data_IF_528220375858
#
_entry.id   IF_528220375858
#
_cell.length_a   1.000
_cell.length_b   1.000
_cell.length_c   1.000
_cell.angle_alpha   90.00
_cell.angle_beta   90.00
_cell.angle_gamma   90.00
#
_symmetry.space_group_name_H-M   'P 1'
#
loop_
_entity.id
_entity.type
_entity.pdbx_description
1 polymer ?
#
# COMPACT_ATOMS: atom_id res chain seq x y z
N UNK A 1 -1.02 13.85 18.40
CA UNK A 1 -0.24 13.27 17.92
C UNK A 1 1.15 12.49 18.78
N UNK A 2 1.00 11.20 18.39
CA UNK A 2 2.14 10.78 19.35
C UNK A 2 3.70 11.44 19.01
N UNK A 3 4.29 11.40 19.72
CA UNK A 3 5.97 12.23 19.37
C UNK A 3 6.18 13.25 19.16
N UNK A 4 4.87 14.10 18.72
CA UNK A 4 5.44 15.44 18.34
C UNK A 4 5.37 15.24 16.23
N UNK A 5 5.29 14.00 16.33
CA UNK A 5 5.00 14.15 14.37
C UNK A 5 3.78 14.35 14.15
N UNK A 6 4.04 15.60 12.68
CA UNK A 6 2.68 16.02 12.27
C UNK A 6 2.23 14.81 11.28
N UNK A 7 2.65 14.08 10.52
CA UNK A 7 2.34 13.77 9.26
C UNK A 7 2.71 12.49 9.68
N UNK A 8 2.12 11.48 9.86
CA UNK A 8 2.55 9.92 9.96
C UNK A 8 2.05 8.86 8.88
N UNK A 9 2.52 8.31 8.04
CA UNK A 9 2.29 8.23 6.93
C UNK A 9 2.59 6.10 7.45
N UNK A 10 1.24 5.44 7.08
CA UNK A 10 1.29 3.77 6.82
C UNK A 10 1.64 3.62 5.65
N UNK A 11 2.16 2.55 5.69
CA UNK A 11 2.70 1.92 4.36
C UNK A 11 2.84 0.55 4.22
N UNK A 12 2.28 -0.15 3.29
CA UNK A 12 2.62 -1.75 3.22
C UNK A 12 1.77 -1.72 1.76
N UNK A 13 2.56 -2.78 1.16
CA UNK A 13 2.39 -3.76 -0.51
C UNK A 13 1.28 -4.33 -0.30
N UNK A 14 1.18 -4.66 -1.28
CA UNK A 14 0.21 -6.00 -2.59
C UNK A 14 1.30 -6.46 -3.87
N UNK A 15 1.24 -7.72 -4.06
CA UNK A 15 1.67 -8.67 -4.95
C UNK A 15 3.22 -9.05 -4.55
N UNK A 16 3.81 -8.81 -3.47
CA UNK A 16 4.72 -9.62 -3.22
C UNK A 16 4.96 -11.38 -2.87
N UNK A 17 3.53 -11.83 -2.40
CA UNK A 17 3.66 -13.30 -2.80
C UNK A 17 3.28 -13.80 -4.00
N UNK A 18 2.35 -13.38 -5.24
CA UNK A 18 1.74 -13.57 -6.32
C UNK A 18 3.48 -14.29 -7.32
N UNK A 19 3.50 -14.85 -8.28
CA UNK A 19 3.90 -15.03 -8.79
C UNK A 19 4.22 -14.25 -10.21
N UNK A 20 3.31 -13.82 -10.55
CA UNK A 20 2.93 -12.24 -11.32
C UNK A 20 2.19 -11.16 -11.12
N UNK A 21 2.79 -9.93 -12.37
CA UNK A 21 2.22 -8.79 -11.85
C UNK A 21 2.86 -7.98 -11.16
N UNK A 22 3.06 -6.91 -11.23
CA UNK A 22 3.41 -5.35 -10.67
C UNK A 22 3.46 -6.01 -8.97
N UNK A 23 4.29 -5.11 -8.33
CA UNK A 23 4.43 -5.04 -6.72
C UNK A 23 4.04 -3.64 -6.53
N UNK A 24 2.63 -3.54 -5.78
CA UNK A 24 2.07 -2.06 -5.81
C UNK A 24 2.41 -1.68 -4.00
N UNK A 25 2.68 -0.50 -3.61
CA UNK A 25 2.79 -0.14 -2.61
C UNK A 25 1.97 0.95 -2.04
N UNK A 26 1.53 1.51 -1.58
CA UNK A 26 0.67 2.50 -0.55
C UNK A 26 0.96 3.18 0.63
N UNK A 27 1.62 4.66 0.12
CA UNK A 27 1.10 5.37 1.91
C UNK A 27 0.52 6.13 1.94
N UNK A 28 0.10 6.44 3.44
CA UNK A 28 -1.43 6.73 3.78
C UNK A 28 -0.50 7.59 5.07
N UNK A 29 -1.53 9.41 4.88
CA UNK A 29 -1.95 10.02 5.70
C UNK A 29 -2.98 10.33 6.46
N UNK A 30 -3.51 10.03 7.32
CA UNK A 30 -5.10 10.32 7.51
C UNK A 30 -5.21 11.50 7.97
N UNK A 31 -6.29 12.32 7.14
CA UNK A 31 -6.57 13.47 7.56
C UNK A 31 -8.16 13.32 8.51
N UNK A 32 -8.37 12.08 8.71
CA UNK A 32 -9.78 11.65 9.86
C UNK A 32 -9.64 10.45 10.06
N UNK A 33 -9.67 10.43 11.26
CA UNK A 33 -9.49 9.09 12.03
C UNK A 33 -11.05 8.19 11.99
N UNK A 34 -12.39 9.03 11.74
CA UNK A 34 -13.51 8.70 11.61
C UNK A 34 -14.02 8.18 10.26
N UNK A 35 -14.10 6.38 10.49
CA UNK A 35 -14.80 5.36 8.94
C UNK A 35 -15.54 4.94 9.39
N UNK A 36 -17.07 5.05 8.60
CA UNK A 36 -18.05 4.59 8.40
C UNK A 36 -17.90 3.00 7.49
N UNK A 37 -17.09 2.90 6.93
CA UNK A 37 -16.60 1.12 6.21
C UNK A 37 -15.60 0.67 7.36
N UNK A 38 -15.33 -0.51 7.29
CA UNK A 38 -15.04 -0.66 8.43
C UNK A 38 -13.57 -1.26 7.48
N UNK A 39 -12.57 -0.80 8.66
CA UNK A 39 -11.12 -0.79 7.65
C UNK A 39 -10.61 -1.95 8.55
N UNK A 40 -9.46 -2.78 7.79
CA UNK A 40 -9.03 -3.79 8.46
C UNK A 40 -7.67 -4.43 7.83
N UNK A 41 -7.06 -5.15 7.80
CA UNK A 41 -6.27 -5.91 7.15
C UNK A 41 -7.06 -6.37 5.34
N UNK A 42 -6.29 -5.76 4.58
CA UNK A 42 -7.49 -5.74 2.99
C UNK A 42 -7.91 -7.64 3.29
N UNK A 43 -6.83 -8.46 3.73
CA UNK A 43 -7.17 -10.05 3.39
C UNK A 43 -8.16 -10.56 4.30
N UNK A 44 -8.79 -9.70 5.14
CA UNK A 44 -10.18 -10.02 6.46
C UNK A 44 -11.00 -9.46 5.54
N UNK A 45 -11.15 -8.59 4.59
CA UNK A 45 -12.00 -7.67 3.88
C UNK A 45 -12.56 -8.58 2.36
N UNK A 46 -13.58 -8.78 2.75
CA UNK A 46 -14.45 -8.84 1.31
C UNK A 46 -14.22 -8.14 -0.26
N UNK A 47 -14.19 -8.58 -1.30
CA UNK A 47 -14.18 -7.69 -2.57
C UNK A 47 -14.62 -6.27 -2.27
N UNK A 48 -16.25 -6.61 -1.85
CA UNK A 48 -17.17 -5.62 -1.70
C UNK A 48 -16.66 -4.23 -0.75
N UNK A 49 -16.00 -5.15 0.21
CA UNK A 49 -15.78 -4.28 1.78
C UNK A 49 -14.88 -3.37 1.22
N UNK A 50 -13.72 -3.52 0.78
CA UNK A 50 -12.52 -3.45 0.57
C UNK A 50 -12.65 -2.23 -0.53
N UNK A 51 -14.04 -2.25 -1.55
CA UNK A 51 -13.70 -1.15 -2.75
C UNK A 51 -14.60 0.41 -1.61
N UNK A 52 -15.31 -0.11 -1.01
CA UNK A 52 -16.00 0.86 0.12
C UNK A 52 -14.93 1.86 0.75
N UNK A 53 -14.07 0.88 1.58
CA UNK A 53 -13.03 1.45 2.26
C UNK A 53 -11.99 2.32 1.70
N UNK A 54 -11.56 1.72 0.37
CA UNK A 54 -10.97 2.36 -0.25
C UNK A 54 -11.28 3.81 -0.98
N UNK A 55 -12.79 3.87 -1.33
CA UNK A 55 -13.61 5.14 -1.43
C UNK A 55 -13.58 5.91 -0.36
N UNK A 56 -13.87 5.80 0.75
CA UNK A 56 -13.55 6.33 2.06
C UNK A 56 -12.55 6.78 2.24
N UNK A 57 -11.13 5.98 2.09
CA UNK A 57 -9.95 6.69 2.56
C UNK A 57 -9.68 7.49 1.28
N UNK A 58 -10.07 7.48 -0.21
CA UNK A 58 -9.20 8.25 -0.71
C UNK A 58 -10.35 9.60 -0.26
N UNK A 59 -11.31 9.56 0.04
CA UNK A 59 -11.50 11.09 0.70
C UNK A 59 -11.05 11.25 2.09
N UNK A 60 -10.05 10.92 2.89
CA UNK A 60 -9.84 11.10 4.16
C UNK A 60 -8.44 11.51 4.31
N UNK A 61 -7.96 10.80 3.61
CA UNK A 61 -6.01 10.38 3.72
C UNK A 61 -5.84 10.96 2.38
N UNK A 62 -4.15 11.45 2.56
CA UNK A 62 -3.29 11.52 1.69
C UNK A 62 -2.94 10.30 1.26
N UNK A 63 -2.42 9.98 -0.16
CA UNK A 63 -2.33 8.54 -0.54
C UNK A 63 -1.42 8.58 -1.59
N UNK A 64 -0.37 8.08 -1.60
CA UNK A 64 0.70 7.80 -2.74
C UNK A 64 0.50 6.48 -3.12
N UNK A 65 0.74 6.58 -4.11
CA UNK A 65 1.29 4.70 -4.82
C UNK A 65 2.52 4.80 -5.11
N UNK A 66 2.72 3.74 -5.18
CA UNK A 66 4.27 2.97 -5.73
C UNK A 66 3.78 1.88 -6.71
N UNK A 67 4.41 1.47 -7.78
CA UNK A 67 4.22 0.40 -8.29
C UNK A 67 5.36 0.32 -9.37
N UNK A 68 6.20 -0.82 -9.14
CA UNK A 68 6.88 -1.36 -9.51
C UNK A 68 6.88 -2.69 -10.38
N UNK A 69 7.09 -2.62 -12.19
CA UNK A 69 6.63 -3.66 -12.64
C UNK A 69 7.13 -4.87 -12.33
N UNK A 70 6.32 -6.03 -13.21
CA UNK A 70 6.98 -7.17 -12.72
C UNK A 70 7.99 -7.90 -13.99
N UNK A 71 9.09 -6.51 -15.06
CA UNK A 71 10.08 -7.16 -15.22
C UNK A 71 11.27 -6.34 -14.21
N UNK A 72 10.52 -4.96 -14.13
CA UNK A 72 11.46 -4.60 -13.38
C UNK A 72 12.17 -5.61 -11.81
N UNK A 73 10.70 -6.37 -11.58
CA UNK A 73 10.98 -7.33 -10.40
C UNK A 73 12.16 -8.27 -10.61
N UNK A 74 12.17 -9.10 -11.97
CA UNK A 74 13.10 -9.51 -12.14
C UNK A 74 14.40 -9.57 -12.20
N UNK A 75 14.53 -8.53 -12.33
CA UNK A 75 15.99 -7.55 -12.73
C UNK A 75 16.44 -6.97 -10.84
N UNK A 76 15.71 -6.69 -10.20
CA UNK A 76 16.12 -6.58 -9.09
C UNK A 76 15.97 -7.69 -7.69
N UNK A 77 14.82 -8.24 -8.12
CA UNK A 77 14.55 -9.18 -7.07
C UNK A 77 13.19 -8.95 -5.95
N UNK A 78 12.31 -9.10 -5.57
CA UNK A 78 10.96 -9.11 -5.19
C UNK A 78 11.13 -8.23 -3.80
N UNK A 79 12.40 -8.54 -2.90
CA UNK A 79 12.77 -7.47 -1.90
C UNK A 79 12.65 -6.04 -2.37
N UNK A 80 13.99 -5.78 -3.13
CA UNK A 80 14.10 -4.73 -3.41
C UNK A 80 13.02 -4.03 -4.18
N UNK A 81 12.01 -4.69 -5.30
CA UNK A 81 11.38 -3.80 -5.77
C UNK A 81 10.12 -3.65 -4.39
N UNK A 82 9.78 -4.70 -3.52
CA UNK A 82 9.05 -4.10 -2.61
C UNK A 82 9.44 -2.56 -1.65
N UNK A 83 10.35 -2.38 -1.77
CA UNK A 83 11.43 -1.10 -0.76
C UNK A 83 11.16 -0.30 -2.09
N UNK A 84 11.96 -0.26 -3.23
CA UNK A 84 11.47 0.86 -4.09
C UNK A 84 9.80 1.35 -4.80
N UNK A 85 9.02 0.25 -4.61
CA UNK A 85 7.33 0.74 -4.51
C UNK A 85 7.29 1.23 -3.47
N UNK A 86 7.86 1.23 -2.51
CA UNK A 86 7.08 2.10 -0.82
C UNK A 86 7.86 3.13 -0.96
N UNK A 87 9.08 3.38 -1.13
CA UNK A 87 9.95 4.69 -1.67
C UNK A 87 8.85 5.80 -2.43
N UNK A 88 8.69 5.06 -3.74
CA UNK A 88 8.27 5.79 -4.85
C UNK A 88 6.25 6.27 -3.97
N UNK A 89 5.94 5.26 -3.41
CA UNK A 89 4.70 5.52 -2.54
C UNK A 89 4.83 7.36 -1.92
N UNK A 90 5.92 7.04 -1.32
CA UNK A 90 6.21 8.22 -0.13
C UNK A 90 6.49 9.41 -1.24
N UNK A 91 6.98 9.33 -2.50
CA UNK A 91 7.28 10.28 -3.09
C UNK A 91 5.85 10.91 -3.76
N UNK A 92 5.22 10.18 -4.21
CA UNK A 92 3.61 10.47 -4.50
C UNK A 92 2.58 11.37 -3.53
N UNK A 93 3.27 11.15 -2.50
CA UNK A 93 2.43 11.80 -1.29
C UNK A 93 2.02 13.53 -1.71
N UNK A 94 1.39 14.06 -1.30
CA UNK A 94 1.68 15.70 -1.86
C UNK A 94 1.73 16.13 -0.50
N UNK A 95 1.39 15.43 0.34
CA UNK A 95 2.33 16.00 2.20
C UNK A 95 3.79 15.21 2.77
N UNK A 96 4.42 15.95 2.49
CA UNK A 96 5.87 15.52 3.12
C UNK A 96 5.65 14.11 4.19
N UNK A 97 5.64 13.27 4.54
CA UNK A 97 5.48 12.92 6.04
C UNK A 97 7.11 13.01 6.83
N UNK A 98 6.83 13.38 8.18
CA UNK A 98 7.88 13.32 9.17
C UNK A 98 7.65 12.06 10.15
N UNK A 99 7.24 11.09 10.31
CA UNK A 99 7.33 9.48 10.65
C UNK A 99 7.05 8.80 9.64
N UNK A 100 7.14 7.36 9.58
CA UNK A 100 6.62 6.09 8.34
C UNK A 100 6.38 4.98 9.72
N UNK A 101 5.10 4.27 9.60
CA UNK A 101 4.72 3.49 10.03
C UNK A 101 4.93 2.57 9.07
N UNK A 102 5.99 1.17 8.74
CA UNK A 102 6.11 0.56 7.79
C UNK A 102 5.10 -1.01 8.50
N UNK A 103 4.71 -1.34 7.64
CA UNK A 103 4.21 -2.74 7.68
C UNK A 103 5.54 -3.95 7.65
N UNK A 104 5.58 -4.95 8.43
CA UNK A 104 6.75 -5.91 8.28
C UNK A 104 8.36 -5.71 9.55
N UNK A 105 9.07 -5.90 8.46
CA UNK A 105 10.70 -5.68 8.95
C UNK A 105 10.96 -4.72 7.82
N UNK A 106 10.56 -4.09 7.33
CA UNK A 106 11.77 -3.42 6.19
C UNK A 106 12.38 -2.16 7.02
N UNK A 107 13.40 -2.03 6.66
CA UNK A 107 13.62 -0.50 6.67
C UNK A 107 13.94 0.14 5.12
N UNK A 108 13.72 0.94 5.00
CA UNK A 108 13.56 1.89 4.16
C UNK A 108 14.75 2.64 4.00
N UNK A 109 15.92 2.95 3.23
CA UNK A 109 17.27 3.78 3.30
C UNK A 109 17.05 5.23 2.60
N UNK A 110 16.07 5.63 3.80
CA UNK A 110 15.94 7.26 3.59
C UNK A 110 15.23 7.95 4.79
N UNK A 111 15.94 9.14 4.96
CA UNK A 111 16.04 10.01 6.34
C UNK A 111 14.87 9.99 7.24
N UNK A 112 13.70 9.96 6.75
CA UNK A 112 12.59 9.99 7.57
C UNK A 112 13.00 8.74 8.65
N UNK A 113 12.49 9.66 9.74
CA UNK A 113 12.35 8.68 10.82
C UNK A 113 11.02 7.53 10.57
N UNK A 114 11.54 6.32 11.26
CA UNK A 114 10.39 5.33 11.01
C UNK A 114 10.92 3.97 12.06
N UNK A 115 9.13 3.51 11.50
CA UNK A 115 9.50 1.94 12.63
C UNK A 115 8.57 0.96 11.98
N UNK A 116 9.36 0.00 11.64
CA UNK A 116 8.90 -1.48 11.40
C UNK A 116 7.53 -1.98 12.10
N UNK A 117 6.74 -2.45 11.60
CA UNK A 117 5.65 -3.23 12.61
C UNK A 117 5.29 -4.26 12.25
N UNK A 118 5.79 -5.31 12.67
CA UNK A 118 4.92 -6.85 12.15
C UNK A 118 3.23 -6.87 12.76
N UNK A 119 2.84 -7.66 11.36
CA UNK A 119 1.50 -7.38 11.24
C UNK A 119 0.89 -6.07 11.43
N UNK A 120 1.41 -4.70 10.86
CA UNK A 120 1.23 -3.89 10.86
C UNK A 120 -0.17 -3.10 11.15
N UNK A 121 -1.04 -3.80 9.51
CA UNK A 121 -1.82 -3.54 8.78
C UNK A 121 -3.21 -4.35 10.34
N UNK A 122 -2.93 -4.71 10.86
CA UNK A 122 -3.64 -5.36 12.39
C UNK A 122 -3.41 -4.46 13.81
N UNK A 123 -2.55 -3.45 13.42
CA UNK A 123 -2.29 -2.52 14.70
C UNK A 123 -2.28 -1.10 14.47
N UNK A 124 -2.07 -0.73 13.31
CA UNK A 124 -2.38 0.44 12.55
C UNK A 124 -3.26 0.98 12.10
N UNK A 125 -3.93 1.59 12.38
CA UNK A 125 -5.58 2.10 11.33
C UNK A 125 -4.81 2.89 10.04
N UNK A 126 -3.63 3.17 9.91
CA UNK A 126 -2.92 4.03 8.89
C UNK A 126 -2.15 2.78 7.85
N UNK A 127 -1.96 1.84 8.41
CA UNK A 127 -1.02 1.01 7.93
C UNK A 127 -2.49 -0.15 7.40
N UNK A 128 -3.60 0.05 8.26
CA UNK A 128 -4.52 -1.08 7.48
C UNK A 128 -5.06 -0.28 6.18
N UNK A 129 -4.94 1.04 6.19
CA UNK A 129 -5.68 1.84 5.20
C UNK A 129 -4.78 1.70 3.88
N UNK A 130 -3.30 1.76 3.94
CA UNK A 130 -2.71 1.41 3.15
C UNK A 130 -2.45 -0.18 2.71
N UNK A 131 -2.96 -1.35 3.29
CA UNK A 131 -2.71 -2.44 3.08
C UNK A 131 -4.18 -2.43 1.98
N UNK A 132 -5.06 -1.90 2.34
CA UNK A 132 -6.51 -1.40 1.14
C UNK A 132 -6.02 -1.06 0.28
N UNK A 133 -5.10 0.33 0.20
CA UNK A 133 -5.26 1.40 -1.00
C UNK A 133 -4.21 0.41 -2.07
N UNK A 134 -3.11 -0.65 -1.57
CA UNK A 134 -2.54 -1.24 -2.11
C UNK A 134 -3.22 -2.20 -2.36
N UNK A 135 -3.88 -2.82 -2.12
CA UNK A 135 -4.59 -4.21 -2.51
C UNK A 135 -5.69 -3.68 -4.06
N UNK A 136 -6.09 -3.20 -3.39
CA UNK A 136 -7.43 -2.53 -4.52
C UNK A 136 -6.51 -1.94 -5.73
N UNK A 137 -5.53 -1.17 -5.40
CA UNK A 137 -5.24 -0.77 -6.75
C UNK A 137 -4.34 -2.17 -7.57
N UNK A 138 -4.01 -3.15 -6.91
CA UNK A 138 -3.03 -3.51 -7.91
C UNK A 138 -4.09 -4.81 -8.40
N UNK A 139 -5.44 -5.10 -7.61
CA UNK A 139 -6.94 -5.65 -8.33
C UNK A 139 -7.47 -5.28 -9.61
N UNK A 140 -7.31 -3.63 -9.36
CA UNK A 140 -7.76 -2.97 -10.52
C UNK A 140 -6.68 -2.99 -11.77
N UNK A 141 -5.07 -3.17 -11.51
CA UNK A 141 -4.28 -2.83 -12.55
C UNK A 141 -4.28 -4.38 -13.18
N UNK A 142 -4.40 -5.44 -12.39
CA UNK A 142 -4.79 -7.28 -13.05
C UNK A 142 -5.83 -6.96 -13.93
N UNK A 143 -6.88 -6.55 -13.30
CA UNK A 143 -7.96 -6.34 -14.72
C UNK A 143 -7.60 -5.60 -15.59
N UNK A 144 -7.16 -4.65 -15.47
CA UNK A 144 -6.52 -3.96 -16.97
C UNK A 144 -5.51 -4.32 -17.86
N UNK A 145 -4.82 -5.47 -17.26
CA UNK A 145 -4.19 -6.25 -18.05
C UNK A 145 -4.71 -7.38 -18.66
N UNK A 146 -5.68 -8.02 -18.33
CA UNK A 146 -6.77 -8.96 -18.34
C UNK A 146 -7.57 -8.49 -19.59
N UNK A 147 -7.97 -7.24 -19.29
CA UNK A 147 -8.59 -6.59 -20.62
C UNK A 147 -7.63 -6.36 -22.15
N UNK A 148 -6.95 -6.35 -21.43
CA UNK A 148 -5.56 -6.03 -22.64
C UNK A 148 -4.50 -7.08 -23.03
N UNK A 149 -4.99 -7.95 -22.40
CA UNK A 149 -3.87 -9.13 -22.75
C UNK A 149 -5.47 -10.55 -22.58
N UNK A 150 -6.25 -10.15 -23.14
CA UNK A 150 -7.27 -11.96 -22.85
C UNK A 150 -6.17 -12.91 -22.81
N UNK A 151 -6.57 -14.08 -21.67
CA UNK A 151 -6.37 -15.12 -21.29
C UNK A 151 -4.59 -15.64 -20.52
N UNK A 152 -4.20 -14.15 -20.12
CA UNK A 152 -2.89 -14.33 -19.19
C UNK A 152 -3.23 -14.75 -18.12
N UNK A 153 -4.44 -14.70 -17.89
CA UNK A 153 -5.47 -14.70 -15.84
C UNK A 153 -4.74 -13.79 -14.94
N UNK A 154 -4.37 -12.04 -15.19
CA UNK A 154 -4.07 -11.67 -14.37
C UNK A 154 -4.66 -11.58 -13.54
N UNK A 155 -5.41 -11.32 -13.21
CA UNK A 155 -6.38 -11.00 -11.86
C UNK A 155 -6.87 -12.28 -11.13
N UNK A 156 -6.25 -13.70 -11.83
CA UNK A 156 -6.40 -14.79 -11.09
C UNK A 156 -4.83 -14.50 -10.09
N UNK A 157 -4.50 -13.97 -10.20
CA UNK A 157 -3.17 -13.50 -9.28
C UNK A 157 -3.05 -12.68 -7.89
#
# INVERSE_FOLDING_TARGET
MAMGYRFIAGIDEAGRGPLAGPVVAASVILKNYNFSAKIDDSKRLSPLARERAYREISQKAFVGIGIVPEDAIDKINIYQATMLAMRISILNLDVKPDFLLIDGNMNLSIETEQAAIVRGDQKSLSIACASIMAKVTRDRLLKFYDNIFPGYGFSQH
#
